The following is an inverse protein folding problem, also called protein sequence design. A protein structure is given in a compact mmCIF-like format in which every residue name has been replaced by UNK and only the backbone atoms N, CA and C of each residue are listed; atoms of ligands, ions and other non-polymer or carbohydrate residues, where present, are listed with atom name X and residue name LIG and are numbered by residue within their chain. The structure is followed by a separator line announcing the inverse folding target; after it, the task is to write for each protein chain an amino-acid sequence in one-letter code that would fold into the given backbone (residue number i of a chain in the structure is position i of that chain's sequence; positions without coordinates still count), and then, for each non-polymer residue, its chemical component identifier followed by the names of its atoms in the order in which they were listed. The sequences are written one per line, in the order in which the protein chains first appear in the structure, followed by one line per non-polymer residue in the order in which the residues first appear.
data_IF_514615082745
#
_entry.id   IF_514615082745
#
_cell.length_a   1.000
_cell.length_b   1.000
_cell.length_c   1.000
_cell.angle_alpha   90.00
_cell.angle_beta   90.00
_cell.angle_gamma   90.00
#
_symmetry.space_group_name_H-M   'P 1'
#
loop_
_entity.id
_entity.type
_entity.pdbx_description
1 polymer ?
#
# COMPACT_ATOMS: atom_id res chain seq x y z
N UNK A 1 -3.06 -18.76 -7.86
CA UNK A 1 -1.72 -18.62 -8.36
C UNK A 1 -1.89 -19.15 -9.51
N UNK A 2 -1.14 -18.53 -10.56
CA UNK A 2 -0.28 -18.75 -11.54
C UNK A 2 1.50 -18.83 -11.70
N UNK A 3 1.33 -20.25 -11.56
CA UNK A 3 3.13 -20.04 -11.59
C UNK A 3 3.37 -19.93 -13.26
N UNK A 4 4.77 -19.52 -13.32
CA UNK A 4 5.42 -19.13 -14.23
C UNK A 4 5.27 -20.13 -15.47
N UNK A 5 4.98 -21.11 -15.04
CA UNK A 5 4.61 -22.78 -15.75
C UNK A 5 3.30 -22.54 -16.68
N UNK A 6 2.74 -22.30 -15.55
CA UNK A 6 1.27 -21.99 -15.30
C UNK A 6 0.59 -20.74 -16.86
N UNK A 7 1.71 -19.91 -17.00
CA UNK A 7 1.24 -18.66 -17.27
C UNK A 7 0.90 -18.74 -19.26
N UNK A 8 1.96 -19.98 -19.72
CA UNK A 8 1.58 -20.46 -21.13
C UNK A 8 0.53 -21.36 -21.40
N UNK A 9 0.48 -22.14 -20.37
CA UNK A 9 -0.60 -22.52 -20.33
C UNK A 9 -2.18 -22.19 -20.57
N UNK A 10 -2.20 -21.02 -19.57
CA UNK A 10 -3.45 -20.10 -18.95
C UNK A 10 -3.47 -18.91 -20.40
N UNK A 11 -2.18 -18.97 -21.15
CA UNK A 11 -1.81 -17.80 -22.61
C UNK A 11 -2.55 -18.57 -23.90
N UNK A 12 -2.64 -20.05 -23.81
CA UNK A 12 -3.07 -20.92 -24.99
C UNK A 12 -4.22 -20.99 -25.02
N UNK A 13 -5.59 -20.79 -24.04
CA UNK A 13 -6.66 -21.20 -23.39
C UNK A 13 -7.41 -19.70 -23.60
N UNK A 14 -8.05 -19.65 -24.44
CA UNK A 14 -8.86 -18.53 -25.50
C UNK A 14 -9.87 -17.92 -24.70
N UNK A 15 -10.13 -18.39 -23.29
CA UNK A 15 -11.12 -17.99 -22.34
C UNK A 15 -10.16 -17.44 -20.98
N UNK A 16 -9.51 -18.17 -20.52
CA UNK A 16 -8.36 -18.25 -19.66
C UNK A 16 -7.36 -16.57 -19.73
N UNK A 17 -7.20 -16.68 -20.89
CA UNK A 17 -6.11 -15.52 -20.92
C UNK A 17 -6.77 -14.10 -21.30
N UNK A 18 -8.08 -14.21 -21.13
CA UNK A 18 -8.63 -12.74 -20.63
C UNK A 18 -8.52 -12.55 -19.41
N UNK A 19 -8.64 -13.47 -18.50
CA UNK A 19 -8.47 -13.01 -16.83
C UNK A 19 -7.15 -12.93 -16.81
N UNK A 20 -6.14 -13.31 -16.99
CA UNK A 20 -4.61 -13.43 -16.63
C UNK A 20 -4.28 -11.63 -16.74
N UNK A 21 -4.25 -11.63 -14.92
CA UNK A 21 -3.61 -10.23 -14.45
C UNK A 21 -2.28 -10.26 -13.79
N UNK A 22 -1.34 -8.95 -13.65
CA UNK A 22 -0.66 -8.77 -13.37
C UNK A 22 -0.81 -9.33 -11.63
N UNK A 23 -0.16 -9.79 -11.15
CA UNK A 23 -0.50 -9.21 -9.30
C UNK A 23 0.58 -9.04 -8.66
N UNK A 24 0.59 -7.95 -7.83
CA UNK A 24 1.77 -7.85 -7.09
C UNK A 24 1.43 -8.02 -5.13
N UNK A 25 2.31 -8.54 -4.88
CA UNK A 25 2.79 -8.26 -3.46
C UNK A 25 4.19 -7.40 -3.05
N UNK A 26 4.61 -7.41 -1.48
CA UNK A 26 5.71 -6.79 -1.50
C UNK A 26 6.59 -7.39 -1.79
N UNK A 27 7.24 -8.14 -2.32
CA UNK A 27 8.00 -9.21 -2.98
C UNK A 27 8.55 -8.24 -4.19
N UNK A 28 6.37 -8.71 -5.32
CA UNK A 28 6.94 -7.88 -6.42
C UNK A 28 7.32 -7.08 -6.95
N UNK A 29 6.39 -5.92 -5.90
CA UNK A 29 6.83 -4.43 -5.62
C UNK A 29 8.47 -4.02 -5.63
N UNK A 30 9.25 -5.27 -4.38
CA UNK A 30 10.50 -4.18 -3.65
C UNK A 30 11.29 -5.05 -5.00
N UNK A 31 11.20 -6.34 -5.28
CA UNK A 31 12.20 -6.57 -6.37
C UNK A 31 11.66 -6.81 -7.68
N UNK A 32 10.85 -6.33 -8.21
CA UNK A 32 10.95 -6.52 -10.11
C UNK A 32 10.29 -8.12 -10.18
N UNK A 33 9.44 -8.59 -9.51
CA UNK A 33 9.12 -9.96 -9.55
C UNK A 33 8.02 -10.20 -10.51
N UNK A 34 8.27 -11.31 -11.49
CA UNK A 34 6.79 -11.24 -11.94
C UNK A 34 5.76 -12.39 -11.40
N UNK A 35 5.19 -12.14 -11.48
CA UNK A 35 3.40 -13.08 -11.12
C UNK A 35 2.33 -12.58 -11.39
N UNK A 36 1.31 -13.69 -11.42
CA UNK A 36 0.30 -13.46 -12.53
C UNK A 36 -1.24 -14.53 -11.66
N UNK A 37 -2.29 -13.99 -11.38
CA UNK A 37 -3.47 -14.54 -11.22
C UNK A 37 -4.65 -14.49 -12.44
N UNK A 38 -5.28 -15.10 -12.02
CA UNK A 38 -6.54 -15.55 -12.92
C UNK A 38 -7.52 -14.07 -11.95
N UNK A 39 -7.59 -12.96 -12.81
CA UNK A 39 -8.93 -12.30 -11.70
C UNK A 39 -9.82 -12.34 -12.44
N UNK A 40 -10.61 -13.65 -11.60
CA UNK A 40 -12.25 -13.30 -12.37
C UNK A 40 -13.65 -12.84 -11.29
N UNK A 41 -13.22 -11.98 -10.79
CA UNK A 41 -14.33 -11.34 -9.95
C UNK A 41 -15.41 -10.47 -10.64
N UNK A 42 -16.71 -11.10 -10.41
CA UNK A 42 -17.62 -10.51 -11.14
C UNK A 42 -18.01 -11.09 -12.71
N UNK A 43 -17.46 -12.00 -12.87
CA UNK A 43 -17.31 -12.36 -14.29
C UNK A 43 -18.57 -13.33 -14.15
N UNK A 44 -19.10 -13.76 -15.39
CA UNK A 44 -20.17 -14.84 -15.56
C UNK A 44 -19.56 -16.00 -15.47
N UNK A 45 -20.32 -17.30 -14.68
CA UNK A 45 -19.61 -18.58 -14.21
C UNK A 45 -20.14 -19.63 -15.41
N UNK A 46 -21.32 -18.98 -16.48
CA UNK A 46 -21.29 -19.86 -17.77
C UNK A 46 -20.28 -20.10 -18.59
N UNK A 47 -19.84 -18.44 -18.32
CA UNK A 47 -18.84 -18.19 -19.68
C UNK A 47 -17.54 -19.21 -18.96
N UNK A 48 -17.17 -18.66 -17.30
CA UNK A 48 -15.82 -19.90 -17.17
C UNK A 48 -15.81 -21.09 -17.53
N UNK A 49 -17.09 -21.92 -16.99
CA UNK A 49 -17.13 -23.12 -17.76
C UNK A 49 -16.80 -23.88 -18.87
N UNK A 50 -17.08 -23.11 -19.81
CA UNK A 50 -16.34 -23.03 -21.13
C UNK A 50 -14.85 -23.81 -21.01
N UNK A 51 -13.92 -23.24 -20.26
CA UNK A 51 -12.68 -23.44 -20.33
C UNK A 51 -12.61 -24.37 -19.65
N UNK A 52 -11.70 -25.81 -20.00
CA UNK A 52 -11.59 -26.85 -19.11
C UNK A 52 -10.28 -26.65 -17.72
N UNK A 53 -9.08 -25.85 -17.86
CA UNK A 53 -8.85 -25.36 -17.52
C UNK A 53 -9.17 -24.23 -16.20
N UNK A 54 -9.81 -23.09 -16.72
CA UNK A 54 -10.55 -22.28 -15.18
C UNK A 54 -11.37 -23.40 -14.27
N UNK A 55 -12.00 -24.34 -14.99
CA UNK A 55 -12.71 -25.49 -14.54
C UNK A 55 -12.08 -25.87 -13.33
N UNK A 56 -10.72 -26.99 -13.31
CA UNK A 56 -10.30 -27.47 -13.05
C UNK A 56 -9.48 -26.62 -11.86
N UNK A 57 -9.34 -25.25 -11.83
CA UNK A 57 -8.38 -24.27 -11.20
C UNK A 57 -9.51 -24.21 -10.39
N UNK A 58 -10.79 -23.62 -10.50
CA UNK A 58 -12.09 -23.27 -9.79
C UNK A 58 -12.10 -24.85 -8.74
N UNK A 59 -12.16 -25.96 -9.13
CA UNK A 59 -12.38 -27.01 -8.13
C UNK A 59 -11.19 -27.06 -7.27
N UNK A 60 -10.40 -27.00 -7.87
CA UNK A 60 -8.74 -27.54 -6.64
C UNK A 60 -9.26 -26.28 -5.53
N UNK A 61 -9.63 -24.74 -6.03
CA UNK A 61 -9.76 -23.49 -4.87
C UNK A 61 -11.09 -24.35 -4.25
N UNK A 62 -11.88 -24.64 -4.77
CA UNK A 62 -13.11 -25.20 -3.95
C UNK A 62 -12.98 -26.22 -3.00
N UNK A 63 -12.17 -27.21 -2.96
CA UNK A 63 -11.93 -27.97 -2.48
C UNK A 63 -10.68 -27.66 -1.60
N UNK A 64 -9.76 -27.24 -1.48
CA UNK A 64 -8.67 -26.54 -0.56
C UNK A 64 -9.63 -25.91 0.54
N UNK A 65 -10.75 -25.09 -0.18
CA UNK A 65 -11.40 -24.11 1.01
C UNK A 65 -12.67 -25.04 1.44
N UNK A 66 -12.97 -25.97 1.30
CA UNK A 66 -13.80 -27.13 1.91
C UNK A 66 -12.84 -27.83 3.11
N UNK A 67 -11.83 -27.95 2.60
CA UNK A 67 -10.47 -28.45 3.69
C UNK A 67 -10.11 -27.36 4.88
N UNK A 68 -10.35 -26.42 4.68
CA UNK A 68 -10.06 -25.33 5.39
C UNK A 68 -10.31 -25.43 7.23
N UNK A 69 -9.55 -25.47 8.21
CA UNK A 69 -10.30 -25.39 9.35
C UNK A 69 -11.36 -23.82 9.82
N UNK A 70 -11.31 -22.92 8.90
CA UNK A 70 -12.02 -21.79 9.17
C UNK A 70 -13.22 -21.42 8.27
N UNK A 71 -14.42 -21.84 9.26
CA UNK A 71 -15.72 -21.64 8.76
C UNK A 71 -16.38 -20.40 7.77
N UNK A 72 -15.50 -19.24 7.56
CA UNK A 72 -15.60 -18.28 6.70
C UNK A 72 -15.08 -18.77 5.43
N UNK A 73 -13.46 -19.49 5.27
CA UNK A 73 -13.31 -20.13 4.25
C UNK A 73 -14.06 -21.20 3.67
N UNK A 74 -14.36 -22.02 4.15
CA UNK A 74 -15.36 -23.35 3.97
C UNK A 74 -16.53 -22.84 2.97
N UNK A 75 -17.54 -21.69 3.38
CA UNK A 75 -18.19 -20.89 3.16
C UNK A 75 -17.86 -20.49 1.93
N UNK A 76 -16.76 -19.74 1.93
CA UNK A 76 -16.16 -19.03 0.17
C UNK A 76 -15.87 -20.26 -0.65
N UNK A 77 -15.97 -22.19 -0.39
CA UNK A 77 -16.01 -22.90 -1.87
C UNK A 77 -16.92 -22.70 -2.77
N UNK A 78 -18.07 -21.86 -1.99
CA UNK A 78 -19.57 -21.69 -2.96
C UNK A 78 -18.79 -20.51 -4.16
N UNK A 79 -17.84 -19.79 -3.94
CA UNK A 79 -17.63 -18.92 -4.86
C UNK A 79 -16.04 -18.93 -4.88
N UNK A 80 -15.19 -19.92 -5.78
CA UNK A 80 -14.17 -20.28 -5.87
C UNK A 80 -13.49 -19.41 -6.85
N UNK A 81 -14.21 -18.51 -7.70
CA UNK A 81 -13.53 -17.68 -8.35
C UNK A 81 -13.38 -16.12 -7.58
N UNK A 82 -13.66 -15.83 -6.39
CA UNK A 82 -13.49 -14.50 -6.06
C UNK A 82 -12.30 -15.07 -4.99
N UNK A 83 -11.66 -13.48 -4.67
CA UNK A 83 -10.90 -13.91 -3.92
C UNK A 83 -11.28 -13.96 -2.49
N UNK A 84 -11.02 -14.45 -1.35
CA UNK A 84 -11.47 -14.26 -0.29
C UNK A 84 -11.68 -13.32 0.71
N UNK A 85 -10.35 -12.24 -0.09
CA UNK A 85 -10.59 -10.87 0.34
C UNK A 85 -10.36 -9.58 -0.68
N UNK A 86 -11.58 -8.97 -1.47
CA UNK A 86 -11.02 -7.98 -2.85
C UNK A 86 -11.00 -7.12 -2.31
N UNK A 87 -9.89 -5.95 -2.20
CA UNK A 87 -9.59 -4.80 -2.05
C UNK A 87 -8.76 -4.06 -3.14
N UNK A 88 -9.14 -4.68 -4.11
CA UNK A 88 -8.95 -4.11 -5.71
C UNK A 88 -9.39 -2.95 -5.90
N UNK A 89 -8.59 -1.60 -5.89
CA UNK A 89 -8.86 -0.18 -6.19
C UNK A 89 -9.54 -0.02 -8.08
N UNK A 90 -10.50 0.85 -8.33
CA UNK A 90 -11.41 0.68 -9.30
C UNK A 90 -10.40 1.52 -10.19
N UNK A 91 -9.76 2.41 -9.67
CA UNK A 91 -9.10 3.54 -10.49
C UNK A 91 -7.22 3.48 -9.99
N UNK A 92 -6.67 4.11 -10.88
CA UNK A 92 -4.71 4.15 -10.39
C UNK A 92 -4.46 4.30 -8.66
N UNK A 93 -3.74 3.44 -8.45
CA UNK A 93 -3.77 3.25 -6.71
C UNK A 93 -2.02 3.26 -6.75
N UNK A 94 -2.12 4.14 -5.58
CA UNK A 94 -0.81 4.14 -4.40
C UNK A 94 -0.84 2.67 -3.69
N UNK A 95 0.54 2.31 -3.77
CA UNK A 95 0.78 0.64 -2.59
C UNK A 95 2.07 1.06 -2.05
N UNK A 96 1.86 0.91 -1.09
CA UNK A 96 3.37 0.19 0.10
C UNK A 96 3.40 -1.16 0.23
N UNK A 97 4.53 -1.88 1.07
CA UNK A 97 4.33 -3.08 1.32
C UNK A 97 4.05 -3.26 2.70
N UNK A 98 3.19 -4.10 3.12
CA UNK A 98 2.81 -4.47 4.67
C UNK A 98 3.95 -4.78 5.95
N UNK A 99 4.66 -5.29 4.59
CA UNK A 99 6.04 -5.87 5.79
C UNK A 99 6.90 -4.93 4.86
N UNK A 100 8.07 -4.26 5.58
CA UNK A 100 9.52 -3.84 5.52
C UNK A 100 10.92 -3.83 5.97
N UNK A 101 11.67 -3.92 5.98
CA UNK A 101 13.16 -4.24 6.15
C UNK A 101 13.37 -2.79 6.78
N UNK A 102 13.61 -2.65 8.20
CA UNK A 102 13.57 -1.79 9.54
C UNK A 102 14.68 -0.81 8.96
N UNK A 103 15.86 -1.66 8.30
CA UNK A 103 16.90 -0.12 8.09
C UNK A 103 16.79 0.60 6.62
N UNK A 104 15.70 0.71 6.24
CA UNK A 104 15.47 1.44 5.25
C UNK A 104 15.08 3.03 5.66
N UNK A 105 15.79 4.19 5.08
CA UNK A 105 15.58 5.50 5.44
C UNK A 105 13.70 5.66 4.94
N UNK A 106 13.30 5.22 4.17
CA UNK A 106 12.17 5.59 3.22
C UNK A 106 11.37 3.89 3.35
N UNK A 107 9.86 3.80 3.13
CA UNK A 107 9.62 2.79 2.52
C UNK A 107 9.29 2.91 1.29
N UNK A 108 9.66 2.47 0.53
CA UNK A 108 8.84 2.80 -0.98
C UNK A 108 7.83 2.02 -1.48
N UNK A 109 6.82 3.11 -1.88
CA UNK A 109 6.05 2.68 -2.64
C UNK A 109 6.00 3.02 -4.07
N UNK A 110 4.71 2.39 -4.96
CA UNK A 110 4.78 2.56 -6.04
C UNK A 110 3.05 2.80 -6.34
N UNK A 111 2.85 3.28 -7.76
CA UNK A 111 1.45 3.65 -8.16
C UNK A 111 1.37 2.39 -9.11
N UNK A 112 0.22 1.78 -9.29
CA UNK A 112 -0.07 1.14 -10.05
C UNK A 112 -1.94 1.33 -11.16
N UNK A 113 -1.72 0.84 -12.21
CA UNK A 113 -2.89 0.80 -12.64
C UNK A 113 -4.23 -0.23 -12.16
N UNK A 114 -5.74 0.18 -12.40
CA UNK A 114 -6.23 -1.02 -11.63
C UNK A 114 -5.92 -2.39 -12.20
N UNK A 115 -5.88 -2.67 -13.43
CA UNK A 115 -5.84 -3.83 -13.92
C UNK A 115 -4.69 -4.83 -13.33
N UNK A 116 -3.33 -4.20 -12.36
CA UNK A 116 -2.33 -4.87 -11.82
C UNK A 116 -3.35 -5.30 -10.66
N UNK A 117 -3.47 -6.49 -10.02
CA UNK A 117 -4.09 -7.04 -9.07
C UNK A 117 -3.12 -7.01 -7.80
N UNK A 118 -3.68 -6.13 -7.05
CA UNK A 118 -2.63 -6.22 -5.24
C UNK A 118 -2.85 -7.28 -4.79
N UNK A 119 -2.00 -7.94 -4.25
CA UNK A 119 -2.65 -9.31 -3.07
C UNK A 119 -2.44 -8.50 -1.78
N UNK A 120 -2.78 -8.49 -0.48
CA UNK A 120 -3.19 -8.70 0.76
C UNK A 120 -1.66 -8.00 1.57
N UNK A 121 -0.31 -8.60 0.56
CA UNK A 121 0.38 -8.13 1.49
C UNK A 121 0.93 -6.36 1.26
N UNK A 122 0.23 -5.84 0.25
CA UNK A 122 -0.24 -4.38 0.38
C UNK A 122 -0.55 -3.33 1.15
N UNK A 123 -0.14 -2.53 1.34
CA UNK A 123 -1.58 -1.14 2.00
C UNK A 123 -1.83 -0.58 0.70
N UNK A 124 -2.99 -0.28 0.17
CA UNK A 124 -2.96 0.22 -1.05
C UNK A 124 -4.25 1.52 -0.34
N UNK A 125 -4.22 2.69 -1.08
CA UNK A 125 -5.08 3.96 -1.49
C UNK A 125 -5.16 4.18 -2.98
N UNK A 126 -6.74 4.14 -3.12
CA UNK A 126 -7.19 4.45 -4.08
C UNK A 126 -7.09 6.05 -4.42
N UNK A 127 -5.76 6.33 -4.86
CA UNK A 127 -5.56 7.84 -4.93
C UNK A 127 -4.57 7.95 -6.50
N UNK A 128 -4.25 8.90 -6.97
CA UNK A 128 -3.36 9.14 -8.24
C UNK A 128 -2.98 10.24 -7.80
N UNK A 129 -2.95 11.34 -6.66
CA UNK A 129 -2.18 12.47 -6.15
C UNK A 129 -1.39 12.16 -5.64
N UNK A 130 -0.25 13.22 -6.03
CA UNK A 130 0.86 12.94 -5.86
C UNK A 130 1.19 13.62 -4.54
N UNK A 131 0.60 14.71 -4.39
CA UNK A 131 0.41 14.89 -2.71
C UNK A 131 0.53 14.25 -1.53
N UNK A 132 0.02 13.20 -1.97
CA UNK A 132 -0.55 12.30 -0.81
C UNK A 132 0.47 11.10 -0.95
N UNK A 133 0.88 10.62 -2.16
CA UNK A 133 2.30 9.93 -2.42
C UNK A 133 3.49 10.42 -1.37
N UNK A 134 3.83 11.92 -1.66
CA UNK A 134 5.10 12.68 -1.05
C UNK A 134 4.97 13.08 0.32
N UNK A 135 3.65 13.19 1.13
CA UNK A 135 2.80 12.81 2.51
C UNK A 135 3.79 11.49 3.09
N UNK A 136 3.31 10.73 2.17
CA UNK A 136 3.93 9.09 3.30
C UNK A 136 5.26 8.66 2.42
N UNK A 137 5.69 9.32 1.43
CA UNK A 137 7.30 9.10 1.73
C UNK A 137 8.32 10.12 2.19
N UNK A 138 7.47 10.79 3.50
CA UNK A 138 8.19 12.00 3.86
C UNK A 138 9.02 10.83 5.22
N UNK A 139 10.47 11.60 5.64
CA UNK A 139 10.95 11.17 6.64
C UNK A 139 10.04 11.73 7.64
N UNK A 140 8.97 12.72 8.71
CA UNK A 140 8.02 12.78 9.04
C UNK A 140 7.07 11.64 9.29
N UNK A 141 6.65 11.11 7.81
CA UNK A 141 5.38 10.20 7.94
C UNK A 141 6.29 8.98 8.68
N UNK A 142 7.73 8.93 7.87
CA UNK A 142 8.64 7.64 8.40
C UNK A 142 8.90 7.67 10.22
N UNK A 143 9.43 8.93 10.78
CA UNK A 143 9.33 9.07 11.55
C UNK A 143 7.61 8.38 13.16
N UNK A 144 6.70 8.42 12.24
CA UNK A 144 5.85 8.07 12.51
C UNK A 144 5.42 6.56 12.80
N UNK A 145 5.98 5.78 11.93
CA UNK A 145 5.89 4.47 11.18
C UNK A 145 6.77 4.17 12.18
N UNK A 146 7.58 4.83 12.52
CA UNK A 146 9.03 3.95 12.83
C UNK A 146 8.31 3.54 15.14
N UNK A 147 7.93 4.70 15.07
CA UNK A 147 7.34 4.73 16.65
C UNK A 147 5.94 4.14 17.00
N UNK A 148 5.18 3.47 15.52
CA UNK A 148 4.21 3.70 16.15
C UNK A 148 3.20 2.50 15.05
N UNK A 149 4.04 1.83 14.32
CA UNK A 149 3.68 0.77 13.61
C UNK A 149 4.22 -0.69 14.28
N UNK A 150 3.66 -1.58 13.54
CA UNK A 150 3.40 -2.89 14.78
C UNK A 150 4.58 -3.55 13.85
N UNK A 151 5.78 -4.64 14.57
CA UNK A 151 6.86 -5.24 14.25
C UNK A 151 6.97 -6.91 13.99
N UNK A 152 7.56 -7.17 13.18
CA UNK A 152 8.08 -8.38 12.39
C UNK A 152 8.93 -8.92 12.94
N UNK A 153 9.46 -9.56 13.91
CA UNK A 153 10.78 -9.24 14.87
C UNK A 153 10.72 -8.01 14.56
N UNK A 154 11.95 -7.57 14.07
CA UNK A 154 12.42 -6.05 13.91
C UNK A 154 11.74 -4.96 12.47
N UNK A 155 11.54 -5.67 11.47
CA UNK A 155 11.05 -5.31 10.51
C UNK A 155 9.78 -4.43 10.41
N UNK A 156 9.42 -3.21 10.04
CA UNK A 156 8.50 -2.79 9.95
C UNK A 156 7.23 -3.60 9.53
N UNK A 157 5.74 -3.82 10.37
CA UNK A 157 4.58 -3.87 10.13
C UNK A 157 3.57 -3.06 9.95
N UNK A 158 3.20 -2.93 8.96
CA UNK A 158 2.05 -1.54 8.70
C UNK A 158 1.00 -2.02 8.92
N UNK A 159 0.04 -1.36 9.58
CA UNK A 159 -1.14 -1.33 9.90
C UNK A 159 -2.06 -0.11 9.42
N UNK A 160 -3.19 0.14 8.67
CA UNK A 160 -3.61 1.19 8.53
C UNK A 160 -3.88 1.48 9.77
N UNK A 161 -4.98 0.66 10.31
CA UNK A 161 -5.66 1.27 11.90
C UNK A 161 -4.53 2.15 12.77
N UNK A 162 -2.95 1.66 12.79
CA UNK A 162 -2.07 1.76 13.31
C UNK A 162 -1.52 2.83 13.16
N UNK A 163 -0.65 3.33 11.65
CA UNK A 163 -0.09 4.28 11.18
C UNK A 163 -0.92 5.04 10.44
N UNK A 164 -1.79 4.95 9.72
CA UNK A 164 -2.45 5.76 8.32
C UNK A 164 -3.60 6.64 9.28
N UNK A 165 -4.71 5.86 9.46
CA UNK A 165 -5.57 6.07 10.30
C UNK A 165 -5.77 7.41 11.37
N UNK A 166 -4.62 6.81 12.77
CA UNK A 166 -4.44 7.91 13.27
C UNK A 166 -2.98 9.36 12.75
N UNK A 167 -2.95 9.13 12.18
CA UNK A 167 -1.46 10.01 11.73
C UNK A 167 -2.48 11.24 11.28
N UNK A 168 -2.07 12.14 12.07
CA UNK A 168 -2.48 13.52 12.23
C UNK A 168 -1.50 14.60 11.26
N UNK A 169 -2.36 14.23 9.75
CA UNK A 169 -2.47 14.80 8.76
C UNK A 169 -2.46 16.09 9.27
N UNK A 170 -2.00 17.40 8.58
CA UNK A 170 -2.17 18.77 7.93
C UNK A 170 -2.34 18.78 6.53
N UNK A 171 -3.73 19.19 6.31
CA UNK A 171 -4.25 19.19 4.58
C UNK A 171 -3.45 20.66 3.98
N UNK A 172 -2.76 20.24 2.80
CA UNK A 172 -1.88 21.19 2.49
C UNK A 172 -3.13 21.83 1.36
N UNK A 173 -3.06 23.37 1.40
CA UNK A 173 -3.17 24.03 0.57
C UNK A 173 -3.18 23.76 -1.05
N UNK A 174 -3.54 23.84 -1.93
CA UNK A 174 -3.51 23.99 -3.60
C UNK A 174 -1.98 24.60 -3.80
N UNK A 175 -1.75 25.35 -3.70
CA UNK A 175 -0.03 25.90 -3.66
C UNK A 175 0.61 25.12 -3.11
N UNK A 176 0.18 24.63 -1.48
CA UNK A 176 1.21 23.59 -0.94
C UNK A 176 1.53 22.31 -2.01
N UNK A 177 0.17 21.89 -2.27
CA UNK A 177 0.21 20.41 -2.96
C UNK A 177 0.47 20.36 -4.52
N UNK A 178 0.75 21.63 -5.17
CA UNK A 178 1.97 21.68 -6.18
C UNK A 178 3.00 21.58 -5.85
N UNK A 179 3.71 22.38 -4.79
CA UNK A 179 5.29 22.14 -4.57
C UNK A 179 5.33 20.54 -4.15
N UNK A 180 4.75 19.85 -3.27
CA UNK A 180 4.58 18.89 -2.79
C UNK A 180 4.46 18.05 -4.16
N UNK A 181 3.84 18.09 -5.36
CA UNK A 181 3.51 17.25 -6.86
C UNK A 181 4.98 17.13 -7.14
N UNK A 182 5.33 18.43 -7.46
CA UNK A 182 6.75 18.49 -8.25
C UNK A 182 7.88 17.89 -7.35
N UNK A 183 8.05 18.01 -6.24
CA UNK A 183 9.42 16.70 -5.49
C UNK A 183 8.74 15.42 -5.66
N UNK A 184 7.63 15.35 -5.25
CA UNK A 184 7.30 13.65 -5.78
C UNK A 184 7.35 13.33 -7.38
N UNK A 185 7.17 14.03 -8.09
CA UNK A 185 7.30 13.90 -9.51
C UNK A 185 8.81 14.11 -9.67
N UNK A 186 10.05 14.53 -9.05
CA UNK A 186 10.96 14.57 -9.30
C UNK A 186 11.47 13.32 -8.72
N UNK A 187 11.58 12.55 -7.70
CA UNK A 187 11.80 11.28 -7.00
C UNK A 187 11.39 10.65 -7.96
N UNK A 188 10.03 10.38 -8.59
CA UNK A 188 9.46 8.96 -9.56
C UNK A 188 10.44 9.43 -10.70
N UNK A 189 10.78 10.67 -11.13
CA UNK A 189 11.41 10.27 -12.53
C UNK A 189 12.85 10.00 -12.29
N UNK A 190 13.59 10.34 -11.00
CA UNK A 190 14.98 9.85 -10.56
C UNK A 190 14.60 8.58 -10.43
N UNK A 191 13.87 7.40 -9.83
CA UNK A 191 13.72 6.34 -9.99
C UNK A 191 13.71 5.69 -11.26
N UNK A 192 12.88 6.54 -12.31
CA UNK A 192 12.76 6.28 -13.53
C UNK A 192 13.75 6.36 -14.08
N UNK A 193 14.99 6.55 -14.19
CA UNK A 193 16.31 6.88 -14.44
C UNK A 193 17.35 6.03 -14.32
N UNK A 194 17.33 5.00 -13.39
CA UNK A 194 17.52 3.43 -13.24
C UNK A 194 17.26 2.48 -13.73
N UNK A 195 17.40 2.39 -14.94
CA UNK A 195 16.42 1.48 -16.04
C UNK A 195 17.26 -0.01 -15.31
N UNK A 196 16.36 -0.94 -14.86
CA UNK A 196 16.28 -2.56 -14.26
C UNK A 196 16.08 -2.15 -12.85
N UNK A 197 16.64 -1.02 -12.02
CA UNK A 197 16.88 -1.16 -10.85
C UNK A 197 15.46 -1.28 -10.22
N UNK A 198 15.73 -2.23 -8.95
CA UNK A 198 14.50 -2.83 -8.46
C UNK A 198 14.14 -1.54 -7.20
N UNK A 199 13.19 -1.02 -6.52
CA UNK A 199 12.61 -0.31 -5.26
C UNK A 199 13.46 -1.22 -3.98
N UNK A 200 13.99 -2.47 -3.73
CA UNK A 200 14.86 -2.88 -3.00
C UNK A 200 16.36 -2.27 -2.98
N UNK A 201 16.75 -2.44 -4.39
CA UNK A 201 18.04 -1.92 -3.95
C UNK A 201 18.08 -0.26 -4.36
N UNK A 202 17.18 0.12 -4.94
CA UNK A 202 17.66 2.30 -5.05
C UNK A 202 16.91 2.55 -3.42
N UNK A 203 16.15 1.77 -2.61
CA UNK A 203 16.44 2.30 -1.35
C UNK A 203 16.96 1.72 0.03
N UNK A 204 18.04 0.53 -0.50
CA UNK A 204 19.05 -0.02 0.12
C UNK A 204 20.14 1.22 0.94
N UNK A 205 19.70 1.27 1.89
CA UNK A 205 20.79 2.55 2.75
C UNK A 205 22.19 2.71 2.30
N UNK A 206 22.57 1.34 2.40
CA UNK A 206 24.17 1.25 2.20
C UNK A 206 24.28 1.41 0.80
N UNK A 207 23.44 1.86 -0.55
CA UNK A 207 23.70 1.60 -2.12
C UNK A 207 22.54 2.57 -2.42
N UNK A 208 21.72 3.44 -2.26
CA UNK A 208 21.00 3.98 -2.04
C UNK A 208 21.54 5.18 -3.45
N UNK A 209 21.39 5.47 -4.34
CA UNK A 209 22.01 6.59 -4.89
C UNK A 209 22.00 8.06 -4.15
N UNK A 210 23.07 8.78 -3.94
CA UNK A 210 22.77 10.34 -3.33
C UNK A 210 21.88 11.44 -3.77
N UNK A 211 21.56 11.22 -5.20
CA UNK A 211 21.13 12.49 -5.81
C UNK A 211 19.26 11.68 -6.24
N UNK A 212 19.15 10.59 -5.45
CA UNK A 212 17.90 10.05 -4.61
C UNK A 212 17.75 10.34 -3.70
N UNK A 213 18.39 10.17 -2.68
CA UNK A 213 18.62 10.46 -1.37
C UNK A 213 18.24 12.31 -1.15
N UNK A 214 19.19 12.95 -1.89
CA UNK A 214 18.42 14.21 -1.93
C UNK A 214 17.19 14.77 -2.57
N UNK A 215 16.90 14.11 -3.17
CA UNK A 215 15.65 14.34 -3.62
C UNK A 215 14.46 14.17 -2.52
N UNK A 216 14.43 13.13 -1.97
CA UNK A 216 13.72 12.93 -0.26
C UNK A 216 13.75 14.27 0.67
N UNK A 217 15.42 14.66 0.65
CA UNK A 217 15.31 15.50 1.78
C UNK A 217 14.60 17.29 1.10
N UNK A 218 14.81 16.92 -0.36
CA UNK A 218 14.05 18.70 -1.00
C UNK A 218 12.48 18.02 -0.64
N UNK A 219 11.73 16.80 -0.28
CA UNK A 219 10.67 16.69 -0.28
C UNK A 219 10.49 16.48 1.21
N UNK A 220 11.45 16.63 2.35
CA UNK A 220 11.27 16.45 3.78
C UNK A 220 11.13 18.12 3.73
N UNK A 221 11.65 18.93 3.70
CA UNK A 221 12.20 20.00 3.39
C UNK A 221 10.50 21.09 3.50
N UNK A 222 9.90 20.16 2.12
CA UNK A 222 8.78 20.63 2.02
C UNK A 222 7.48 20.57 2.97
N UNK A 223 7.53 19.26 3.52
CA UNK A 223 6.62 18.47 4.38
C UNK A 223 6.90 19.21 5.71
N UNK A 224 8.28 19.04 6.17
CA UNK A 224 8.61 19.57 7.54
C UNK A 224 8.22 21.36 7.80
N UNK A 225 8.20 22.38 6.75
CA UNK A 225 7.99 23.42 6.72
C UNK A 225 6.49 23.34 7.09
N UNK A 226 5.42 22.39 6.50
CA UNK A 226 4.06 22.59 6.69
C UNK A 226 3.70 22.60 8.84
N UNK A 227 4.90 21.59 9.32
CA UNK A 227 4.58 20.98 10.85
C UNK A 227 5.23 22.56 11.42
N UNK A 228 5.93 23.25 10.55
CA UNK A 228 7.24 25.16 11.35
C UNK A 228 8.34 24.00 11.39
N UNK A 229 8.72 23.36 11.30
CA UNK A 229 10.51 23.00 11.06
C UNK A 229 10.97 23.13 9.94
N UNK A 230 12.34 23.59 10.35
CA UNK A 230 13.67 23.62 9.52
C UNK A 230 14.53 22.41 9.95
N UNK A 231 14.62 21.57 8.80
CA UNK A 231 15.97 20.87 9.28
C UNK A 231 15.79 19.76 10.85
N UNK A 232 14.61 19.15 10.96
CA UNK A 232 14.37 18.82 12.05
C UNK A 232 15.17 17.80 12.46
N UNK A 233 15.90 17.42 13.36
CA UNK A 233 15.90 15.73 14.25
C UNK A 233 14.45 14.79 14.03
N UNK A 234 14.44 13.60 14.26
CA UNK A 234 13.25 12.92 14.16
C UNK A 234 12.62 12.88 15.55
N UNK A 235 12.98 13.15 16.69
CA UNK A 235 12.67 13.75 17.81
C UNK A 235 11.45 15.24 17.98
N UNK A 236 12.20 16.37 17.10
CA UNK A 236 11.28 17.14 16.62
C UNK A 236 10.85 16.89 15.64
N UNK A 237 10.18 16.29 15.10
CA UNK A 237 9.51 15.89 14.02
C UNK A 237 8.38 15.07 14.65
N UNK A 238 8.46 14.22 15.41
CA UNK A 238 7.31 13.29 16.32
C UNK A 238 7.17 14.30 17.36
N UNK A 239 7.65 15.38 18.00
CA UNK A 239 7.23 16.30 18.72
C UNK A 239 6.05 17.13 18.29
N UNK A 240 6.24 17.54 16.88
CA UNK A 240 5.55 18.55 16.04
C UNK A 240 4.05 17.12 15.70
N UNK A 241 4.38 16.27 14.98
CA UNK A 241 3.39 15.13 14.93
C UNK A 241 1.92 15.11 15.71
N UNK A 242 2.91 14.79 17.38
CA UNK A 242 1.71 14.37 18.70
C UNK A 242 1.53 15.96 18.82
N UNK A 243 1.79 17.21 18.77
CA UNK A 243 1.10 18.42 19.48
C UNK A 243 -0.16 18.68 18.12
N UNK A 244 0.09 18.30 17.15
CA UNK A 244 -0.98 17.74 15.85
C UNK A 244 -2.23 17.19 16.26
N UNK A 245 -1.67 16.07 16.62
CA UNK A 245 -2.47 14.70 17.28
C UNK A 245 -3.17 15.32 18.26
N UNK A 246 -2.62 15.83 19.52
CA UNK A 246 -3.47 16.83 20.56
C UNK A 246 -4.59 17.64 20.44
N UNK A 247 -4.02 18.42 19.34
CA UNK A 247 -5.03 19.27 18.44
C UNK A 247 -6.50 18.61 18.06
N UNK A 248 -5.97 17.49 17.66
CA UNK A 248 -7.45 16.93 16.82
C UNK A 248 -8.04 16.23 17.83
N UNK A 249 -8.19 15.65 19.15
CA UNK A 249 -8.16 14.87 20.31
C UNK A 249 -8.95 15.79 21.15
N UNK A 250 -8.59 17.03 21.49
CA UNK A 250 -8.99 17.47 22.57
C UNK A 250 -10.35 17.92 22.13
N UNK A 251 -10.81 18.43 21.52
CA UNK A 251 -12.34 18.72 21.12
C UNK A 251 -13.25 17.44 20.88
N UNK A 252 -12.87 16.10 20.46
CA UNK A 252 -13.66 14.96 21.06
C UNK A 252 -13.58 14.91 22.35
N UNK A 253 -12.76 14.30 23.15
CA UNK A 253 -12.71 14.45 24.27
C UNK A 253 -13.34 15.49 25.41
N UNK A 254 -13.07 16.62 25.05
CA UNK A 254 -14.39 18.00 25.70
C UNK A 254 -15.74 17.74 25.36
N UNK A 255 -16.50 17.30 24.06
CA UNK A 255 -17.69 16.80 23.76
C UNK A 255 -17.75 15.58 24.78
N UNK A 256 -16.99 14.64 24.47
CA UNK A 256 -17.86 13.34 25.56
C UNK A 256 -18.04 13.69 27.22
N UNK A 257 -17.44 14.83 27.43
CA UNK A 257 -17.34 15.07 28.86
C UNK A 257 -18.69 15.77 29.45
N UNK A 258 -19.03 16.77 28.34
CA UNK A 258 -19.96 17.23 28.64
C UNK A 258 -21.31 16.72 28.45
N UNK A 259 -21.36 15.61 27.36
CA UNK A 259 -22.43 14.90 27.24
C UNK A 259 -22.60 13.54 28.50
N UNK A 260 -21.76 13.15 29.59
CA UNK A 260 -21.65 11.95 30.54
C UNK A 260 -22.31 13.22 31.58
N UNK A 261 -22.29 14.63 31.54
CA UNK A 261 -22.60 15.01 32.79
C UNK A 261 -24.37 15.93 32.38
N UNK A 262 -24.61 15.38 31.19
CA UNK A 262 -26.26 15.50 30.94
C UNK A 262 -27.46 14.27 30.56
N UNK A 263 -26.68 13.27 31.42
CA UNK A 263 -27.34 12.12 31.54
C UNK A 263 -27.36 11.58 32.95
N UNK A 264 -26.83 12.80 33.74
CA UNK A 264 -27.44 12.70 35.47
C UNK A 264 -28.39 13.48 35.70
N UNK A 265 -29.25 13.57 35.53
CA UNK A 265 -30.12 15.21 35.99
C UNK A 265 -31.59 13.90 36.16
#
# INVERSE_FOLDING_TARGET
MVTAVDVEEVKSDPIARKYLRRFVQSNEMLYNKDRWCLWLAGENLEELKKSPLLEKRLEGVAKSRRESPTLSVQRQAETPHEFTQNRQPSKRYFALPEVSGENREWIPGNFYEPSVIAGNKLIVWDTDQLWHFGYLQSSLYMGWIRTYCGRLKSDYSLSPGLVYFPFPFIIPSDSQKSKIDAAASAILRERDSYQGASLAELYDPARMPSTLRKKHHALDEIIDGFYGLKSPTEAQRMKSVLRRYEQLVSPLTSTAMRRGRAGRK
#
